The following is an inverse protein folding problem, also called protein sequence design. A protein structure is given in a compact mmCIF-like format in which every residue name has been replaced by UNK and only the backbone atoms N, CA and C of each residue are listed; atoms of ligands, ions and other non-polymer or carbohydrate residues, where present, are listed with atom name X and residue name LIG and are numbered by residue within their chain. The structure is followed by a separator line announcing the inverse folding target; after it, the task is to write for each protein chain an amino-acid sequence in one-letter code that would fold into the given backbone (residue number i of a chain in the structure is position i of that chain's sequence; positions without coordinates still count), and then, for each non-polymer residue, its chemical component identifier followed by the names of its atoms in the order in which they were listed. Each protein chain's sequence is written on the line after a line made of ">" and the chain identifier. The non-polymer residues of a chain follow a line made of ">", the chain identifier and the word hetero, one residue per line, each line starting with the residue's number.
data_IF_456854562386
#
_entry.id   IF_456854562386
#
_cell.length_a   1.000
_cell.length_b   1.000
_cell.length_c   1.000
_cell.angle_alpha   90.00
_cell.angle_beta   90.00
_cell.angle_gamma   90.00
#
_symmetry.space_group_name_H-M   'P 1'
#
loop_
_entity.id
_entity.type
_entity.pdbx_description
1 polymer ?
#
# COMPACT_ATOMS: atom_id res chain seq x y z
N UNK A 1 -29.06 -0.38 -8.00
CA UNK A 1 -28.07 -0.21 -7.76
C UNK A 1 -26.96 -1.24 -7.14
N UNK A 2 -27.83 -2.34 -6.51
CA UNK A 2 -26.86 -3.84 -6.47
C UNK A 2 -26.63 -4.73 -7.42
N UNK A 3 -26.61 -4.76 -8.79
CA UNK A 3 -26.40 -4.94 -9.85
C UNK A 3 -25.11 -4.27 -10.12
N UNK A 4 -24.84 -3.29 -10.27
CA UNK A 4 -23.80 -2.35 -10.22
C UNK A 4 -22.96 -2.57 -9.81
N UNK A 5 -22.65 -2.86 -8.30
CA UNK A 5 -21.70 -2.82 -7.38
C UNK A 5 -21.16 -4.56 -7.62
N UNK A 6 -21.91 -5.48 -7.81
CA UNK A 6 -21.64 -6.54 -8.02
C UNK A 6 -20.79 -6.92 -9.64
N UNK A 7 -21.26 -6.08 -10.43
CA UNK A 7 -20.07 -6.37 -11.67
C UNK A 7 -19.21 -5.70 -11.51
N UNK A 8 -18.97 -4.06 -11.13
CA UNK A 8 -17.78 -3.81 -10.78
C UNK A 8 -16.83 -4.69 -9.89
N UNK A 9 -17.45 -5.18 -8.91
CA UNK A 9 -16.26 -5.89 -7.76
C UNK A 9 -15.69 -7.36 -8.75
N UNK A 10 -16.58 -7.68 -9.53
CA UNK A 10 -16.71 -8.73 -10.95
C UNK A 10 -15.69 -8.42 -11.29
N UNK A 11 -15.72 -7.45 -12.13
CA UNK A 11 -14.72 -7.15 -12.96
C UNK A 11 -13.39 -6.16 -12.48
N UNK A 12 -13.92 -5.81 -11.29
CA UNK A 12 -12.08 -5.41 -10.46
C UNK A 12 -11.22 -6.55 -10.31
N UNK A 13 -11.60 -7.65 -9.66
CA UNK A 13 -11.27 -8.67 -9.67
C UNK A 13 -11.02 -9.40 -10.98
N UNK A 14 -11.15 -9.56 -11.61
CA UNK A 14 -10.63 -10.18 -12.52
C UNK A 14 -9.83 -9.42 -13.26
N UNK A 15 -9.98 -8.38 -13.15
CA UNK A 15 -8.50 -7.23 -13.83
C UNK A 15 -7.30 -7.55 -12.45
N UNK A 16 -7.81 -7.87 -11.17
CA UNK A 16 -6.39 -7.32 -10.12
C UNK A 16 -5.89 -8.80 -10.21
N UNK A 17 -6.50 -10.26 -10.34
CA UNK A 17 -6.01 -11.94 -10.99
C UNK A 17 -4.62 -11.76 -11.59
N UNK A 18 -4.41 -11.30 -12.70
CA UNK A 18 -3.36 -11.61 -13.17
C UNK A 18 -1.81 -10.61 -12.36
N UNK A 19 -2.54 -9.28 -11.86
CA UNK A 19 -1.05 -8.72 -11.43
C UNK A 19 -0.82 -9.48 -9.87
N UNK A 20 -1.78 -9.75 -9.12
CA UNK A 20 -1.88 -10.52 -7.91
C UNK A 20 -1.24 -11.44 -7.90
N UNK A 21 -1.36 -12.30 -8.94
CA UNK A 21 -0.68 -13.84 -9.20
C UNK A 21 0.67 -13.88 -9.42
N UNK A 22 0.92 -12.62 -10.05
CA UNK A 22 2.43 -12.63 -10.64
C UNK A 22 3.04 -12.11 -9.21
N UNK A 23 2.71 -11.49 -8.35
CA UNK A 23 3.55 -11.16 -6.98
C UNK A 23 3.28 -12.47 -6.27
N UNK A 24 2.35 -13.54 -6.65
CA UNK A 24 3.03 -14.75 -5.34
C UNK A 24 3.49 -15.39 -5.74
N UNK A 25 3.28 -15.99 -7.57
CA UNK A 25 4.16 -16.59 -8.18
C UNK A 25 5.54 -16.38 -8.84
N UNK A 26 5.89 -15.26 -9.03
CA UNK A 26 6.67 -14.31 -9.28
C UNK A 26 7.31 -14.48 -10.82
N UNK A 27 8.75 -15.23 -10.89
CA UNK A 27 8.89 -16.04 -12.34
C UNK A 27 8.23 -17.47 -12.73
N UNK A 28 7.75 -18.40 -11.75
CA UNK A 28 7.40 -19.25 -12.12
C UNK A 28 5.86 -19.20 -12.88
N UNK A 29 5.94 -20.38 -14.19
CA UNK A 29 4.83 -20.07 -14.95
C UNK A 29 4.86 -18.86 -15.57
N UNK A 30 5.75 -17.97 -15.93
CA UNK A 30 5.26 -16.40 -16.81
C UNK A 30 5.81 -16.55 -17.80
N UNK A 31 5.50 -17.94 -19.01
CA UNK A 31 5.64 -17.97 -20.11
C UNK A 31 4.72 -16.92 -20.86
N UNK A 32 5.50 -16.09 -21.93
CA UNK A 32 4.15 -15.00 -22.45
C UNK A 32 3.53 -15.60 -23.29
N UNK A 33 2.17 -15.19 -23.93
CA UNK A 33 1.42 -15.87 -24.52
C UNK A 33 2.09 -15.55 -26.23
N UNK A 34 2.62 -14.39 -26.29
CA UNK A 34 3.16 -14.77 -27.76
C UNK A 34 4.40 -15.35 -27.73
N UNK A 35 5.16 -15.80 -26.83
CA UNK A 35 6.44 -17.09 -26.86
C UNK A 35 7.44 -16.15 -27.38
N UNK A 36 7.38 -14.32 -27.83
CA UNK A 36 8.57 -13.82 -28.01
C UNK A 36 8.77 -13.41 -29.61
N UNK A 37 7.18 -13.89 -30.50
CA UNK A 37 6.77 -13.79 -31.61
C UNK A 37 7.00 -12.10 -31.84
N UNK A 38 7.80 -12.01 -32.52
CA UNK A 38 6.96 -10.56 -33.56
C UNK A 38 6.27 -10.32 -34.47
N UNK A 39 5.61 -9.27 -34.62
CA UNK A 39 4.42 -9.32 -36.02
C UNK A 39 5.28 -8.51 -37.29
N UNK A 40 4.50 -8.56 -38.46
CA UNK A 40 5.11 -8.12 -39.25
C UNK A 40 5.26 -6.87 -39.38
N UNK A 41 5.41 -5.49 -38.42
CA UNK A 41 6.44 -4.54 -38.41
C UNK A 41 7.22 -4.68 -37.41
N UNK A 42 7.61 -5.53 -37.25
CA UNK A 42 9.12 -6.24 -36.25
C UNK A 42 9.06 -6.09 -35.20
N UNK A 43 7.94 -5.63 -34.55
CA UNK A 43 7.62 -5.76 -32.89
C UNK A 43 6.87 -6.62 -32.05
N UNK A 44 6.97 -6.87 -30.89
CA UNK A 44 6.33 -8.00 -30.00
C UNK A 44 5.08 -7.73 -30.13
N UNK A 45 4.31 -9.16 -30.19
CA UNK A 45 2.77 -8.88 -30.56
C UNK A 45 1.80 -8.59 -29.41
N UNK A 46 2.12 -9.26 -28.22
CA UNK A 46 1.64 -8.32 -26.97
C UNK A 46 2.55 -7.93 -25.86
N UNK A 47 4.06 -8.50 -26.34
CA UNK A 47 4.99 -8.29 -25.13
C UNK A 47 5.21 -9.20 -23.98
N UNK A 48 6.25 -8.96 -23.37
CA UNK A 48 6.80 -10.18 -21.96
C UNK A 48 5.55 -10.60 -20.74
N UNK A 49 4.99 -9.33 -20.50
CA UNK A 49 4.27 -8.90 -19.08
C UNK A 49 3.04 -9.70 -19.49
N UNK A 50 2.42 -9.66 -20.68
CA UNK A 50 1.52 -10.86 -21.29
C UNK A 50 1.56 -12.30 -21.14
N UNK A 51 1.33 -12.94 -19.82
CA UNK A 51 1.44 -14.19 -19.89
C UNK A 51 -0.11 -15.31 -19.63
N UNK A 52 0.40 -16.14 -20.10
CA UNK A 52 -0.56 -17.60 -20.26
C UNK A 52 -1.70 -17.26 -18.53
N UNK A 53 -0.37 -17.76 -17.69
CA UNK A 53 -0.97 -17.64 -16.36
C UNK A 53 -1.86 -16.62 -15.82
N UNK A 54 -1.39 -15.49 -16.44
CA UNK A 54 -2.25 -14.32 -16.18
C UNK A 54 -3.61 -14.02 -17.10
N UNK A 55 -3.76 -15.06 -18.18
CA UNK A 55 -5.15 -14.78 -18.52
C UNK A 55 -6.19 -16.00 -18.17
N UNK A 56 -5.56 -17.19 -17.68
CA UNK A 56 -6.02 -18.30 -17.04
C UNK A 56 -6.55 -17.97 -15.81
N UNK A 57 -5.63 -16.79 -15.06
CA UNK A 57 -6.20 -16.75 -13.50
C UNK A 57 -7.53 -15.46 -13.95
N UNK A 58 -7.53 -14.47 -14.60
CA UNK A 58 -8.73 -13.89 -15.03
C UNK A 58 -9.80 -14.67 -15.03
N UNK A 59 -9.94 -15.19 -16.08
CA UNK A 59 -10.94 -16.46 -16.82
C UNK A 59 -11.38 -17.30 -15.74
N UNK A 60 -10.60 -18.01 -14.78
CA UNK A 60 -11.17 -18.67 -13.69
C UNK A 60 -11.46 -17.94 -12.02
N UNK A 61 -10.81 -16.91 -12.36
CA UNK A 61 -11.63 -15.77 -11.61
C UNK A 61 -13.12 -15.41 -11.76
N UNK A 62 -13.00 -15.08 -12.92
CA UNK A 62 -14.73 -14.98 -13.17
C UNK A 62 -15.20 -15.96 -13.21
N UNK A 63 -15.47 -17.13 -13.01
CA UNK A 63 -16.17 -18.87 -13.34
C UNK A 63 -16.02 -18.59 -11.43
N UNK A 64 -15.07 -18.28 -11.12
CA UNK A 64 -15.95 -18.27 -9.46
C UNK A 64 -16.03 -17.60 -8.84
N UNK A 65 -16.11 -16.66 -8.79
CA UNK A 65 -16.79 -15.40 -8.08
C UNK A 65 -17.82 -14.81 -8.48
N UNK A 66 -17.88 -15.22 -10.39
CA UNK A 66 -19.53 -15.14 -11.06
C UNK A 66 -20.53 -15.22 -10.35
N UNK A 67 -20.33 -16.83 -9.81
CA UNK A 67 -21.32 -17.67 -9.04
C UNK A 67 -21.46 -17.03 -7.56
N UNK A 68 -20.62 -16.63 -6.88
CA UNK A 68 -20.38 -16.26 -5.74
C UNK A 68 -21.20 -14.95 -5.09
N UNK A 69 -20.92 -14.14 -6.67
CA UNK A 69 -22.19 -12.61 -6.84
C UNK A 69 -23.11 -13.05 -6.81
N UNK A 70 -23.60 -13.99 -7.49
CA UNK A 70 -25.41 -14.75 -8.13
C UNK A 70 -25.37 -14.25 -9.21
N UNK A 71 -24.19 -14.44 -10.02
CA UNK A 71 -24.47 -14.26 -11.59
C UNK A 71 -24.13 -16.38 -12.37
N UNK A 72 -24.81 -16.46 -13.32
CA UNK A 72 -24.77 -17.77 -13.93
C UNK A 72 -23.08 -17.85 -13.99
N UNK A 73 -22.75 -19.50 -14.30
CA UNK A 73 -21.00 -19.64 -14.17
C UNK A 73 -20.43 -19.29 -15.47
N UNK A 74 -21.53 -19.35 -16.99
CA UNK A 74 -21.03 -18.60 -18.15
C UNK A 74 -20.96 -17.47 -18.13
N UNK A 75 -21.42 -16.46 -17.36
CA UNK A 75 -21.52 -15.01 -17.51
C UNK A 75 -20.20 -14.61 -17.06
N UNK A 76 -19.80 -15.21 -15.71
CA UNK A 76 -18.83 -15.15 -15.14
C UNK A 76 -17.51 -15.65 -15.90
N UNK A 77 -17.36 -16.58 -16.67
CA UNK A 77 -16.60 -17.24 -17.43
C UNK A 77 -15.84 -16.09 -18.68
N UNK A 78 -17.51 -15.66 -19.51
CA UNK A 78 -17.44 -15.18 -20.60
C UNK A 78 -16.70 -13.47 -19.99
N UNK A 79 -17.12 -12.76 -19.16
CA UNK A 79 -16.86 -11.74 -18.09
C UNK A 79 -15.00 -11.89 -18.15
N UNK A 80 -14.92 -12.71 -17.68
CA UNK A 80 -13.16 -13.19 -17.23
C UNK A 80 -12.35 -13.42 -18.83
N UNK A 81 -12.75 -13.83 -19.67
CA UNK A 81 -12.31 -14.03 -21.24
C UNK A 81 -12.22 -12.77 -21.91
N UNK A 82 -13.43 -12.40 -21.71
CA UNK A 82 -13.62 -10.76 -22.36
C UNK A 82 -13.08 -9.91 -21.86
N UNK A 83 -12.33 -9.56 -21.08
CA UNK A 83 -11.93 -8.76 -19.92
C UNK A 83 -10.74 -8.86 -20.51
N UNK A 84 -10.14 -10.33 -20.24
CA UNK A 84 -8.83 -10.72 -20.70
C UNK A 84 -8.48 -10.37 -22.40
N UNK A 85 -9.30 -10.69 -23.29
CA UNK A 85 -9.12 -10.40 -24.70
C UNK A 85 -8.77 -8.68 -24.60
N UNK A 86 -9.61 -8.28 -24.23
CA UNK A 86 -9.72 -6.72 -24.04
C UNK A 86 -8.11 -6.18 -23.59
N UNK A 87 -7.88 -6.75 -22.21
CA UNK A 87 -6.06 -6.54 -21.96
C UNK A 87 -5.22 -6.82 -23.03
N UNK A 88 -5.00 -7.87 -23.71
CA UNK A 88 -5.10 -8.33 -25.11
C UNK A 88 -4.69 -7.64 -26.15
N UNK A 89 -5.81 -6.63 -26.63
CA UNK A 89 -6.47 -6.14 -27.44
C UNK A 89 -5.97 -4.94 -27.03
N UNK A 90 -5.57 -4.03 -26.19
CA UNK A 90 -4.78 -2.94 -25.52
C UNK A 90 -3.35 -3.11 -25.75
N UNK A 91 -2.97 -4.05 -25.17
CA UNK A 91 -1.60 -4.21 -25.33
C UNK A 91 -1.02 -4.32 -26.95
N UNK A 92 -1.70 -5.52 -27.28
CA UNK A 92 -1.37 -5.25 -29.27
C UNK A 92 -1.38 -3.61 -29.73
N UNK A 93 -2.57 -3.16 -29.40
CA UNK A 93 -2.63 -1.49 -30.19
C UNK A 93 -1.42 -0.84 -29.63
N UNK A 94 -1.05 -1.05 -28.28
CA UNK A 94 0.00 -0.20 -27.64
C UNK A 94 1.70 -0.58 -28.64
N UNK A 95 1.59 -2.08 -28.56
CA UNK A 95 2.81 -2.19 -29.39
C UNK A 95 3.06 -1.46 -30.88
N UNK A 96 1.75 -1.61 -31.58
CA UNK A 96 1.18 -0.83 -32.89
C UNK A 96 1.74 0.97 -32.72
N UNK A 97 1.55 1.22 -31.61
CA UNK A 97 1.85 2.79 -31.22
C UNK A 97 3.13 3.02 -30.62
N UNK A 98 3.76 2.05 -30.74
CA UNK A 98 5.24 2.24 -29.98
C UNK A 98 5.83 2.42 -28.62
N UNK A 99 4.25 2.19 -27.89
CA UNK A 99 4.79 1.94 -26.51
C UNK A 99 4.99 1.24 -25.81
N UNK A 100 6.16 0.91 -24.46
CA UNK A 100 7.21 0.13 -23.93
C UNK A 100 6.50 -1.01 -23.16
N UNK A 101 6.98 -1.79 -23.03
CA UNK A 101 5.81 -3.21 -22.44
C UNK A 101 5.72 -2.75 -21.01
N UNK A 102 4.55 -2.85 -20.30
CA UNK A 102 4.14 -2.36 -18.79
C UNK A 102 3.82 -0.90 -18.38
N UNK A 103 4.09 -0.11 -19.93
CA UNK A 103 3.27 1.00 -20.00
C UNK A 103 1.68 0.97 -19.61
N UNK A 104 1.35 1.83 -18.72
CA UNK A 104 0.26 1.78 -18.12
C UNK A 104 -0.17 3.21 -19.09
N UNK A 105 -1.26 3.02 -20.28
CA UNK A 105 -1.68 4.21 -21.09
C UNK A 105 -3.27 4.56 -20.15
N UNK A 106 -3.58 5.50 -19.54
CA UNK A 106 -4.64 5.84 -19.39
C UNK A 106 -5.69 5.92 -20.36
N UNK A 107 -7.48 4.86 -20.58
CA UNK A 107 -8.58 4.91 -21.42
C UNK A 107 -8.04 3.64 -22.24
N UNK A 108 -6.35 3.66 -23.30
CA UNK A 108 -6.12 2.49 -23.68
C UNK A 108 -6.73 1.68 -23.29
N UNK A 109 -6.15 1.11 -21.80
CA UNK A 109 -6.12 -0.07 -21.11
C UNK A 109 -7.69 -0.30 -20.75
N UNK A 110 -7.42 0.77 -19.91
CA UNK A 110 -9.38 0.33 -19.50
C UNK A 110 -10.52 0.34 -19.86
N UNK A 111 -10.60 1.55 -21.32
CA UNK A 111 -11.88 0.80 -22.13
C UNK A 111 -12.05 -0.47 -22.47
N UNK A 112 -11.18 -1.31 -23.06
CA UNK A 112 -10.94 -2.48 -23.72
C UNK A 112 -11.40 -3.47 -22.57
N UNK A 113 -10.94 -3.55 -21.58
CA UNK A 113 -10.89 -4.09 -20.07
C UNK A 113 -12.27 -3.98 -19.69
N UNK A 114 -12.61 -3.01 -19.48
CA UNK A 114 -13.74 -2.72 -18.71
C UNK A 114 -15.27 -3.25 -19.91
N UNK A 115 -15.24 -2.42 -21.05
CA UNK A 115 -16.42 -2.49 -21.69
C UNK A 115 -16.75 -3.76 -22.49
N UNK A 116 -15.58 -4.78 -23.18
CA UNK A 116 -15.63 -5.33 -23.89
C UNK A 116 -16.91 -6.81 -23.18
N UNK A 117 -16.80 -6.94 -21.78
CA UNK A 117 -17.56 -8.24 -21.19
C UNK A 117 -19.01 -7.69 -21.05
N UNK A 118 -19.37 -6.37 -21.45
CA UNK A 118 -20.87 -6.02 -22.05
C UNK A 118 -21.10 -6.22 -23.38
N UNK A 119 -20.32 -6.90 -24.00
CA UNK A 119 -20.90 -7.75 -25.00
C UNK A 119 -21.99 -8.91 -24.67
N UNK A 120 -21.64 -9.01 -23.51
CA UNK A 120 -22.18 -10.65 -22.73
C UNK A 120 -23.64 -10.07 -21.72
N UNK A 121 -23.00 -8.82 -20.90
CA UNK A 121 -23.63 -8.64 -19.85
C UNK A 121 -24.56 -7.72 -20.31
N UNK A 122 -24.53 -7.22 -21.03
CA UNK A 122 -25.75 -5.72 -21.58
C UNK A 122 -27.03 -6.53 -22.30
N UNK A 123 -26.92 -7.10 -22.97
CA UNK A 123 -28.23 -8.34 -23.82
C UNK A 123 -28.56 -8.73 -22.84
N UNK A 124 -28.10 -9.77 -21.89
CA UNK A 124 -28.31 -10.79 -20.74
C UNK A 124 -29.24 -9.74 -19.66
N UNK A 125 -28.75 -8.70 -19.10
CA UNK A 125 -29.46 -8.02 -18.28
C UNK A 125 -30.41 -6.53 -18.80
N UNK A 126 -30.18 -6.63 -20.48
CA UNK A 126 -31.07 -5.63 -21.16
C UNK A 126 -30.78 -4.21 -20.66
N UNK A 127 -29.55 -3.97 -20.22
CA UNK A 127 -28.71 -2.40 -19.83
C UNK A 127 -28.81 -1.56 -20.88
N UNK A 128 -29.38 -0.41 -20.33
CA UNK A 128 -28.91 0.84 -21.03
C UNK A 128 -27.60 1.23 -22.10
N UNK A 129 -27.35 2.07 -22.81
CA UNK A 129 -25.64 2.38 -23.31
C UNK A 129 -25.59 3.19 -21.95
N UNK A 130 -26.68 4.30 -21.46
CA UNK A 130 -25.72 5.22 -20.64
C UNK A 130 -25.34 4.65 -19.51
N UNK A 131 -25.76 3.09 -18.97
CA UNK A 131 -25.60 2.22 -17.74
C UNK A 131 -24.34 2.04 -18.39
N UNK A 132 -23.95 1.53 -19.29
CA UNK A 132 -22.93 1.12 -19.62
C UNK A 132 -21.64 2.16 -19.69
N UNK A 133 -21.88 3.30 -20.26
CA UNK A 133 -21.07 4.32 -20.16
C UNK A 133 -20.63 4.67 -18.83
N UNK A 134 -21.26 5.31 -18.00
CA UNK A 134 -21.04 5.46 -16.39
C UNK A 134 -20.64 4.12 -15.65
N UNK A 135 -20.67 3.09 -16.12
CA UNK A 135 -20.09 1.43 -15.53
C UNK A 135 -18.65 2.14 -16.11
N UNK A 136 -18.47 2.27 -17.35
CA UNK A 136 -17.14 2.49 -17.96
C UNK A 136 -15.92 3.20 -17.39
N UNK A 137 -16.54 4.80 -16.90
CA UNK A 137 -16.06 5.73 -16.46
C UNK A 137 -16.16 5.35 -14.84
N UNK A 138 -16.31 4.71 -14.16
CA UNK A 138 -16.59 4.62 -12.28
C UNK A 138 -15.34 3.24 -12.68
N UNK A 139 -15.66 2.13 -13.32
CA UNK A 139 -14.04 1.30 -13.52
C UNK A 139 -13.25 1.22 -13.96
N UNK A 140 -12.87 2.58 -14.74
CA UNK A 140 -12.17 2.83 -15.15
C UNK A 140 -11.26 4.06 -14.58
N UNK A 141 -11.81 4.72 -14.03
CA UNK A 141 -11.04 5.56 -12.79
C UNK A 141 -10.59 4.82 -11.69
N UNK A 142 -11.24 3.57 -11.06
CA UNK A 142 -10.97 2.52 -10.27
C UNK A 142 -9.66 1.89 -10.64
N UNK A 143 -9.40 1.44 -11.80
CA UNK A 143 -8.70 0.76 -12.45
C UNK A 143 -7.66 1.01 -12.35
N UNK A 144 -7.97 2.50 -13.18
CA UNK A 144 -5.99 3.63 -13.25
C UNK A 144 -6.05 3.78 -11.69
N UNK A 145 -6.59 4.41 -10.90
CA UNK A 145 -5.95 4.40 -9.47
C UNK A 145 -5.48 3.60 -8.26
N UNK A 146 -6.29 1.87 -8.79
CA UNK A 146 -5.35 0.75 -8.58
C UNK A 146 -4.21 0.48 -9.25
N UNK A 147 -3.97 1.04 -11.00
CA UNK A 147 -2.57 0.71 -11.48
C UNK A 147 -1.64 1.57 -10.72
N UNK A 148 -1.99 2.80 -10.46
CA UNK A 148 -1.03 3.98 -9.82
C UNK A 148 -0.68 3.68 -8.80
N UNK A 149 -1.58 2.94 -7.96
CA UNK A 149 -1.37 2.77 -6.46
C UNK A 149 -0.14 1.34 -6.55
N UNK A 150 -0.50 0.56 -7.21
CA UNK A 150 0.11 -0.48 -7.71
C UNK A 150 1.97 0.19 -8.38
N UNK A 151 2.10 0.61 -8.85
CA UNK A 151 3.05 0.51 -9.65
C UNK A 151 3.95 1.66 -9.08
N UNK A 152 3.26 3.03 -8.64
CA UNK A 152 3.99 4.13 -7.99
C UNK A 152 4.03 4.22 -6.66
N UNK A 153 3.38 3.51 -5.56
CA UNK A 153 3.22 3.43 -4.35
C UNK A 153 4.06 1.89 -4.26
N UNK A 154 3.26 0.85 -4.12
CA UNK A 154 4.03 -0.35 -4.24
C UNK A 154 5.01 -0.79 -4.46
N UNK A 155 4.83 -0.45 -6.15
CA UNK A 155 6.42 -1.38 -6.50
C UNK A 155 7.56 -0.38 -6.80
N UNK A 156 6.82 0.48 -6.93
CA UNK A 156 8.43 1.92 -6.88
C UNK A 156 9.24 1.72 -5.55
N UNK A 157 10.88 1.85 -5.93
CA UNK A 157 11.88 1.56 -4.78
C UNK A 157 11.18 3.27 -4.27
N UNK A 158 11.36 2.85 -2.49
CA UNK A 158 11.15 4.16 -1.68
C UNK A 158 11.90 5.22 -0.93
N UNK A 159 13.53 4.46 -1.10
CA UNK A 159 15.20 5.19 -1.11
C UNK A 159 15.64 4.51 -1.40
N UNK A 160 16.97 5.16 -2.02
CA UNK A 160 18.62 4.60 -2.46
C UNK A 160 18.94 2.97 -1.72
N UNK A 161 19.26 3.46 -0.65
CA UNK A 161 19.27 1.71 0.18
C UNK A 161 18.43 0.77 0.44
N UNK A 162 17.34 1.27 0.16
CA UNK A 162 15.95 -0.19 0.31
C UNK A 162 16.59 -1.63 0.33
N UNK A 163 16.66 -1.95 1.82
CA UNK A 163 17.38 -3.33 2.38
C UNK A 163 16.80 -4.51 1.51
N UNK A 164 15.52 -4.68 1.58
CA UNK A 164 14.33 -5.48 0.82
C UNK A 164 14.41 -5.86 -0.14
N UNK A 165 13.82 -6.54 -1.26
CA UNK A 165 13.39 -6.90 -2.61
C UNK A 165 11.51 -6.45 -2.51
N UNK A 166 11.84 -5.33 -3.85
CA UNK A 166 10.57 -4.89 -3.44
C UNK A 166 9.49 -5.85 -4.14
N UNK A 167 8.46 -6.06 -3.22
CA UNK A 167 7.16 -6.75 -3.22
C UNK A 167 6.29 -6.31 -3.09
N UNK A 168 5.12 -6.06 -4.01
CA UNK A 168 3.77 -5.49 -2.96
C UNK A 168 3.42 -5.88 -1.64
N UNK A 169 3.32 -6.43 -1.94
CA UNK A 169 2.77 -7.01 -0.06
C UNK A 169 3.55 -6.77 0.92
N UNK A 170 4.84 -6.98 0.67
CA UNK A 170 5.47 -6.80 1.64
C UNK A 170 5.73 -4.96 2.17
N UNK A 171 5.47 -4.12 0.80
CA UNK A 171 5.59 -2.60 0.68
C UNK A 171 4.29 -2.41 1.38
N UNK A 172 3.25 -3.10 0.90
CA UNK A 172 1.70 -2.74 1.66
C UNK A 172 1.72 -3.04 2.91
N UNK A 173 2.31 -4.11 3.64
CA UNK A 173 2.60 -4.35 5.10
C UNK A 173 3.52 -3.35 5.55
N UNK A 174 4.34 -2.66 4.74
CA UNK A 174 5.13 -1.84 5.75
C UNK A 174 4.52 -0.45 6.10
N UNK A 175 3.47 -0.02 5.15
CA UNK A 175 2.40 1.17 4.73
C UNK A 175 1.64 0.50 5.75
N UNK A 176 1.31 -0.04 6.31
CA UNK A 176 0.40 -0.79 7.40
C UNK A 176 1.02 -0.62 8.62
N UNK A 177 2.31 -1.38 8.76
CA UNK A 177 2.87 -1.26 9.65
C UNK A 177 2.94 -0.17 10.75
N UNK A 178 3.08 0.07 12.15
CA UNK A 178 3.39 1.14 12.68
C UNK A 178 5.37 1.18 13.04
N UNK A 179 5.54 1.44 11.86
CA UNK A 179 7.18 2.20 12.06
C UNK A 179 6.95 3.59 11.67
N UNK A 180 8.30 4.67 12.44
CA UNK A 180 7.85 6.03 12.37
C UNK A 180 8.42 6.43 10.90
N UNK A 181 8.62 6.14 10.35
CA UNK A 181 9.56 6.24 8.90
C UNK A 181 8.07 7.30 8.51
N UNK A 182 8.51 8.42 8.18
CA UNK A 182 7.28 9.49 7.52
C UNK A 182 6.80 9.02 5.85
N UNK A 183 5.65 8.51 6.06
CA UNK A 183 4.76 8.43 4.87
C UNK A 183 3.77 9.27 4.78
N UNK A 184 3.36 10.09 3.63
CA UNK A 184 2.07 11.06 3.75
C UNK A 184 0.88 10.06 3.90
N UNK A 185 1.01 9.01 3.35
CA UNK A 185 -0.25 8.07 3.37
C UNK A 185 -1.00 7.11 5.23
N UNK A 186 0.50 7.85 6.08
CA UNK A 186 0.06 6.89 7.92
C UNK A 186 -1.39 7.37 7.94
N UNK A 187 -1.54 8.80 7.83
CA UNK A 187 -3.31 9.47 9.02
C UNK A 187 -4.23 8.61 7.99
N UNK A 188 -4.21 8.38 6.62
CA UNK A 188 -5.16 7.78 6.14
C UNK A 188 -5.20 6.61 6.32
N UNK A 189 -4.29 5.70 6.71
CA UNK A 189 -4.40 4.26 6.54
C UNK A 189 -4.64 3.67 7.91
N UNK A 190 -3.86 4.32 9.23
CA UNK A 190 -4.05 4.64 10.32
C UNK A 190 -5.13 5.47 11.41
N UNK A 191 -6.40 5.40 10.56
CA UNK A 191 -7.35 6.71 11.14
C UNK A 191 -7.76 6.21 12.68
N UNK A 192 -7.80 4.90 13.04
CA UNK A 192 -8.46 4.38 14.40
C UNK A 192 -6.86 4.75 15.17
N UNK A 193 -6.11 4.79 15.19
CA UNK A 193 -5.15 5.19 16.02
C UNK A 193 -5.37 6.69 16.04
N UNK A 194 -5.46 7.48 15.37
CA UNK A 194 -5.60 8.98 15.19
C UNK A 194 -6.41 9.47 15.97
N UNK A 195 -7.85 8.87 15.84
CA UNK A 195 -9.16 8.99 16.32
C UNK A 195 -8.89 8.36 18.18
N UNK A 196 -8.90 7.08 18.08
CA UNK A 196 -8.49 6.42 19.46
C UNK A 196 -7.39 7.14 20.44
N UNK A 197 -6.10 7.74 19.91
CA UNK A 197 -5.13 7.90 21.05
C UNK A 197 -5.38 9.72 20.98
N UNK A 198 -5.50 10.71 19.55
CA UNK A 198 -5.69 12.06 20.23
C UNK A 198 -7.18 12.05 20.61
N UNK A 199 -8.38 11.88 20.01
CA UNK A 199 -9.49 12.31 20.29
C UNK A 199 -10.04 11.70 21.80
N UNK A 200 -10.26 9.96 21.53
CA UNK A 200 -10.71 9.34 22.71
C UNK A 200 -10.04 9.61 23.98
N UNK A 201 -8.90 9.11 24.26
CA UNK A 201 -7.71 8.83 25.23
C UNK A 201 -7.54 10.21 25.92
N UNK A 202 -7.24 11.31 24.69
CA UNK A 202 -6.87 12.78 25.34
C UNK A 202 -8.19 13.22 25.78
N UNK A 203 -9.20 12.95 25.29
CA UNK A 203 -10.40 13.43 25.88
C UNK A 203 -11.03 12.48 27.58
N UNK A 204 -11.02 11.73 27.86
CA UNK A 204 -11.37 10.88 28.69
C UNK A 204 -10.15 11.56 29.55
N UNK A 205 -9.24 11.06 29.78
CA UNK A 205 -7.57 11.59 30.77
C UNK A 205 -8.00 13.31 30.98
N UNK A 206 -8.23 13.84 30.09
CA UNK A 206 -8.73 15.37 30.31
C UNK A 206 -9.62 15.39 31.39
N UNK A 207 -11.00 14.69 31.31
CA UNK A 207 -12.19 14.28 31.62
C UNK A 207 -12.05 14.29 33.19
N UNK A 208 -11.10 13.33 33.52
CA UNK A 208 -10.70 12.30 34.57
C UNK A 208 -9.62 13.40 35.08
N UNK A 209 -8.98 14.46 34.73
CA UNK A 209 -8.03 15.17 35.19
C UNK A 209 -6.25 14.28 35.20
N UNK A 210 -6.40 13.54 34.98
CA UNK A 210 -5.45 12.04 34.69
C UNK A 210 -4.16 13.13 33.70
N UNK A 211 -4.29 13.27 33.19
CA UNK A 211 -3.63 14.34 32.02
C UNK A 211 -2.93 15.55 32.22
N UNK A 212 -3.39 15.96 32.82
CA UNK A 212 -2.60 17.32 33.94
C UNK A 212 -1.91 16.75 35.08
N UNK A 213 -2.45 15.89 35.45
CA UNK A 213 -1.34 15.13 36.56
C UNK A 213 -0.23 14.53 36.27
N UNK A 214 0.05 14.09 34.89
CA UNK A 214 0.89 13.19 34.17
C UNK A 214 1.96 14.40 33.68
N UNK A 215 1.08 15.28 33.25
CA UNK A 215 2.02 16.18 32.90
C UNK A 215 2.92 17.27 34.41
N UNK A 216 2.20 17.11 35.10
CA UNK A 216 3.18 17.97 36.54
C UNK A 216 3.85 16.64 36.84
N UNK A 217 3.60 15.51 36.79
CA UNK A 217 4.76 14.85 37.68
C UNK A 217 5.83 14.39 36.50
N UNK A 218 5.49 14.69 35.33
CA UNK A 218 6.46 14.51 34.15
C UNK A 218 7.56 15.37 34.22
N UNK A 219 6.76 16.43 34.64
CA UNK A 219 8.04 17.73 35.08
C UNK A 219 8.41 17.48 36.21
N UNK A 220 8.65 16.84 37.08
CA UNK A 220 9.42 16.57 38.30
C UNK A 220 10.40 15.61 37.90
N UNK A 221 11.39 15.97 37.39
CA UNK A 221 12.81 15.50 37.36
C UNK A 221 13.53 15.77 38.70
N UNK A 222 13.73 13.72 39.11
CA UNK A 222 14.35 13.53 39.93
C UNK A 222 15.82 13.48 40.03
N UNK A 223 17.33 14.01 40.66
CA UNK A 223 18.15 13.68 39.94
C UNK A 223 18.65 12.53 41.45
N UNK A 224 19.05 11.62 40.51
CA UNK A 224 19.82 10.41 41.42
C UNK A 224 21.12 10.70 41.62
N UNK A 225 21.79 10.08 42.80
CA UNK A 225 23.57 9.78 42.83
C UNK A 225 24.15 8.59 43.02
N UNK A 226 24.39 7.90 42.62
CA UNK A 226 24.89 5.82 42.86
C UNK A 226 26.08 6.59 43.14
N UNK A 227 26.91 6.02 43.92
CA UNK A 227 28.59 5.64 43.91
C UNK A 227 29.00 4.22 44.01
N UNK A 228 29.34 4.35 43.08
CA UNK A 228 30.13 2.65 43.19
C UNK A 228 31.69 2.37 43.87
N UNK A 229 31.95 1.66 44.36
CA UNK A 229 32.99 1.44 44.96
C UNK A 229 33.99 0.03 44.31
N UNK A 230 35.22 0.25 43.77
CA UNK A 230 35.80 -0.67 43.33
C UNK A 230 37.29 -1.14 44.21
N UNK A 231 37.63 -2.30 44.49
CA UNK A 231 38.88 -2.48 44.90
C UNK A 231 40.77 -2.03 44.20
N UNK A 232 40.01 -2.34 42.94
CA UNK A 232 41.02 -2.15 42.29
C UNK A 232 41.29 -0.87 41.01
N UNK A 233 40.53 0.07 41.43
CA UNK A 233 40.46 1.50 40.97
C UNK A 233 41.75 2.14 40.53
N UNK A 234 42.06 2.95 39.30
CA UNK A 234 42.98 3.83 39.54
C UNK A 234 42.90 4.62 40.08
N UNK A 235 43.98 5.36 40.76
CA UNK A 235 44.09 6.28 41.71
C UNK A 235 43.37 7.73 40.89
N UNK A 236 43.83 7.88 39.63
CA UNK A 236 42.93 8.19 38.48
C UNK A 236 42.05 8.69 38.41
N UNK A 237 41.23 7.95 38.81
CA UNK A 237 39.75 7.58 38.60
C UNK A 237 39.04 8.34 40.09
N UNK A 238 39.59 8.14 41.43
CA UNK A 238 39.17 8.43 43.18
C UNK A 238 38.12 9.73 42.87
N UNK A 239 36.94 9.85 43.11
CA UNK A 239 36.02 10.95 43.04
C UNK A 239 35.32 11.08 41.50
N UNK A 240 35.89 10.16 40.80
CA UNK A 240 35.56 10.98 39.49
C UNK A 240 34.13 11.08 39.44
N UNK A 241 33.48 11.93 39.18
CA UNK A 241 31.61 12.13 38.81
C UNK A 241 31.45 12.03 36.95
N UNK A 242 30.52 11.23 36.62
CA UNK A 242 29.88 10.55 35.48
C UNK A 242 28.49 11.38 35.50
N UNK A 243 28.25 12.46 34.72
CA UNK A 243 26.82 12.58 34.55
C UNK A 243 26.40 11.83 33.24
N UNK A 244 25.25 10.70 33.78
CA UNK A 244 24.50 9.92 32.87
C UNK A 244 23.15 10.66 32.53
N UNK A 245 23.14 10.65 31.31
CA UNK A 245 21.35 11.25 31.00
C UNK A 245 21.02 10.27 29.83
N UNK A 246 19.43 10.04 30.02
CA UNK A 246 19.03 8.53 29.10
C UNK A 246 17.75 9.47 29.23
N UNK A 247 17.03 8.98 27.68
CA UNK A 247 16.07 9.11 26.82
C UNK A 247 14.54 10.22 27.39
N UNK A 248 15.84 11.65 26.90
CA UNK A 248 15.72 12.85 27.93
C UNK A 248 14.17 13.56 26.95
N UNK A 249 13.73 12.74 25.96
CA UNK A 249 12.36 13.44 25.34
C UNK A 249 12.04 14.81 24.75
N UNK A 250 13.11 15.86 24.78
CA UNK A 250 12.95 17.40 25.55
C UNK A 250 11.96 18.10 25.09
N UNK A 251 11.91 17.61 23.78
CA UNK A 251 10.30 18.59 23.12
C UNK A 251 9.34 17.91 23.25
N UNK A 252 9.26 16.70 24.12
CA UNK A 252 7.53 16.32 24.17
C UNK A 252 6.68 16.90 25.23
N UNK A 253 7.34 17.81 26.30
CA UNK A 253 6.64 18.57 26.96
C UNK A 253 6.57 20.04 27.10
N UNK A 254 6.36 21.15 26.80
CA UNK A 254 6.40 22.46 27.33
C UNK A 254 7.13 22.76 28.54
N UNK A 255 8.16 23.15 28.90
CA UNK A 255 8.80 23.53 30.32
C UNK A 255 9.56 22.15 30.72
N UNK A 256 9.73 20.85 30.24
CA UNK A 256 10.77 20.07 30.78
C UNK A 256 12.12 20.13 30.34
N UNK A 257 12.78 20.53 29.00
CA UNK A 257 13.91 21.04 28.36
C UNK A 257 14.62 22.37 29.77
N UNK A 258 13.49 22.99 29.95
CA UNK A 258 14.14 24.10 30.72
C UNK A 258 14.38 23.78 32.21
N UNK A 259 14.08 23.03 33.01
CA UNK A 259 13.81 22.14 34.22
C UNK A 259 15.18 21.33 33.90
N UNK A 260 15.58 20.50 32.99
CA UNK A 260 16.85 19.69 32.57
C UNK A 260 17.79 20.39 32.78
N UNK A 261 18.31 21.60 31.95
CA UNK A 261 19.19 22.66 31.68
C UNK A 261 19.18 23.16 33.08
N UNK A 262 18.53 23.46 34.11
CA UNK A 262 18.46 24.27 35.27
C UNK A 262 19.46 22.49 36.26
N UNK A 263 18.92 21.39 36.42
CA UNK A 263 19.65 20.40 37.09
C UNK A 263 21.10 20.30 36.72
N UNK A 264 21.16 20.13 35.20
CA UNK A 264 22.66 19.87 34.49
C UNK A 264 23.40 20.98 35.17
N UNK A 265 23.14 22.62 34.84
CA UNK A 265 23.90 23.66 35.35
C UNK A 265 24.04 23.39 36.95
N UNK A 266 23.64 22.75 37.68
CA UNK A 266 23.62 22.83 38.89
C UNK A 266 24.49 20.91 39.65
N UNK A 267 24.89 20.54 38.87
CA UNK A 267 24.94 18.85 38.85
C UNK A 267 26.42 19.33 38.50
N UNK A 268 27.51 19.32 39.37
CA UNK A 268 29.00 18.94 39.01
C UNK A 268 29.35 17.42 38.56
N UNK A 269 29.99 17.43 37.50
CA UNK A 269 30.51 16.07 37.00
C UNK A 269 32.15 16.69 36.24
N UNK A 270 32.83 15.28 35.59
CA UNK A 270 33.76 15.60 35.56
C UNK A 270 34.10 15.22 34.08
N UNK A 271 33.07 14.22 33.50
CA UNK A 271 32.49 13.89 31.92
C UNK A 271 30.91 13.60 32.14
#
# INVERSE_FOLDING_TARGET
>A
MALFIRLLILLWLVNLAPPFLAQIFESRWNSPIDGGQLFLDGRPMFGKHKTIRGVLAGIITGGLIGPALGFPLWLGLSTGFLSMLGDLLSSFLKRRFSFTSGDTVPGLDQIPEGLLPFISIAPYYSLSAGYVFLFGVVFGLGAYFGSFFLNQVLLRKPFESYPRRIRALTRFRELVSCKITASPFRQILNFEDAVYYHMFMKSVFKALRIYERGKKNALVIEKREVSFHFSDLPPAFDGYRVLFLTDLHLDGLDGLTEKVIQIIRQTPADM
#
